data_IF_726758241740
#
_entry.id   IF_726758241740
#
_cell.length_a   1.000
_cell.length_b   1.000
_cell.length_c   1.000
_cell.angle_alpha   90.00
_cell.angle_beta   90.00
_cell.angle_gamma   90.00
#
_symmetry.space_group_name_H-M   'P 1'
#
loop_
_entity.id
_entity.type
_entity.pdbx_description
1 polymer ?
#
# COMPACT_ATOMS: atom_id res chain seq x y z
N UNK A 1 0.33 10.40 -14.43
CA UNK A 1 -0.68 11.74 -14.25
C UNK A 1 -0.46 12.92 -13.82
N UNK A 2 -0.39 12.60 -12.43
CA UNK A 2 0.48 13.98 -11.97
C UNK A 2 1.96 14.28 -11.15
N UNK A 3 2.50 15.55 -11.58
CA UNK A 3 3.57 15.64 -11.41
C UNK A 3 3.93 16.60 -10.83
N UNK A 4 5.02 17.33 -10.27
CA UNK A 4 5.88 18.62 -9.48
C UNK A 4 5.37 19.71 -10.32
N UNK A 5 4.95 20.80 -9.91
CA UNK A 5 4.76 21.93 -10.79
C UNK A 5 4.96 22.81 -10.34
N UNK A 6 5.92 24.05 -11.05
CA UNK A 6 6.23 25.15 -10.88
C UNK A 6 6.03 26.01 -10.09
N UNK A 7 5.31 26.12 -8.13
CA UNK A 7 5.05 27.28 -7.68
C UNK A 7 3.69 26.22 -6.96
N UNK A 8 3.52 25.35 -7.30
CA UNK A 8 2.80 24.18 -6.52
C UNK A 8 3.18 23.18 -6.43
N UNK A 9 2.75 22.08 -5.04
CA UNK A 9 3.31 20.71 -4.97
C UNK A 9 2.76 19.79 -5.90
N UNK A 10 1.71 20.31 -6.77
CA UNK A 10 1.23 19.04 -7.43
C UNK A 10 0.82 19.84 -8.36
N UNK A 11 0.89 19.18 -9.95
CA UNK A 11 0.52 19.60 -10.86
C UNK A 11 -0.26 18.68 -11.99
N UNK A 12 -0.91 19.11 -13.14
CA UNK A 12 -1.45 18.14 -13.75
C UNK A 12 0.03 17.70 -14.60
N UNK A 13 0.06 16.60 -14.73
CA UNK A 13 1.35 15.90 -15.49
C UNK A 13 0.39 15.99 -17.11
N UNK A 14 1.84 15.30 -17.89
CA UNK A 14 1.35 15.27 -19.74
C UNK A 14 0.50 13.92 -19.63
N UNK A 15 -1.12 13.94 -19.96
CA UNK A 15 -1.80 13.15 -20.32
C UNK A 15 -1.71 12.21 -21.22
N UNK A 16 -0.67 12.91 -22.54
CA UNK A 16 -0.07 11.96 -23.51
C UNK A 16 0.89 10.86 -23.49
N UNK A 17 1.51 10.99 -22.54
CA UNK A 17 2.14 10.57 -22.02
C UNK A 17 2.17 8.85 -22.31
N UNK A 18 3.24 7.61 -22.74
CA UNK A 18 2.44 6.61 -22.27
C UNK A 18 2.62 6.06 -21.20
N UNK A 19 3.06 6.26 -19.90
CA UNK A 19 2.58 5.94 -18.30
C UNK A 19 1.38 6.29 -18.22
N UNK A 20 1.23 7.89 -18.66
CA UNK A 20 -0.28 8.26 -18.04
C UNK A 20 -1.53 7.84 -18.98
N UNK A 21 -1.15 7.65 -20.31
CA UNK A 21 -2.15 6.85 -21.45
C UNK A 21 -2.68 5.31 -20.88
N UNK A 22 -1.46 4.24 -20.62
CA UNK A 22 -1.71 2.76 -20.18
C UNK A 22 -2.48 3.46 -18.34
N UNK A 23 -1.94 4.05 -17.65
CA UNK A 23 -2.98 4.27 -16.84
C UNK A 23 -4.71 4.57 -16.62
N UNK A 24 -4.82 5.29 -17.98
CA UNK A 24 -5.89 5.75 -18.26
C UNK A 24 -6.97 4.16 -18.90
N UNK A 25 -6.10 3.43 -19.54
CA UNK A 25 -6.73 2.67 -19.96
C UNK A 25 -7.11 1.51 -19.04
N UNK A 26 -5.74 1.28 -18.29
CA UNK A 26 -6.31 0.54 -16.74
C UNK A 26 -7.59 0.54 -16.10
N UNK A 27 -7.58 2.03 -15.93
CA UNK A 27 -8.60 2.43 -14.74
C UNK A 27 -9.79 1.94 -15.88
N UNK A 28 -10.12 2.32 -17.00
CA UNK A 28 -11.49 2.04 -17.84
C UNK A 28 -11.34 0.51 -17.84
N UNK A 29 -10.18 -0.23 -18.08
CA UNK A 29 -10.57 -2.39 -18.11
C UNK A 29 -10.80 -2.48 -16.71
N UNK A 30 -10.35 -1.63 -15.54
CA UNK A 30 -10.36 -2.43 -14.40
C UNK A 30 -11.84 -2.05 -13.63
N UNK A 31 -12.36 -0.45 -14.18
CA UNK A 31 -13.72 0.14 -13.75
C UNK A 31 -14.89 -0.89 -14.83
N UNK A 32 -14.61 -0.98 -15.80
CA UNK A 32 -15.21 -1.87 -16.64
C UNK A 32 -15.64 -3.49 -15.87
N UNK A 33 -14.33 -4.14 -15.77
CA UNK A 33 -14.32 -5.11 -15.01
C UNK A 33 -15.16 -5.51 -13.82
N UNK A 34 -15.21 -4.36 -12.55
CA UNK A 34 -16.01 -4.06 -11.53
C UNK A 34 -17.23 -3.78 -11.83
N UNK A 35 -17.82 -2.91 -12.85
CA UNK A 35 -18.94 -2.88 -12.84
C UNK A 35 -19.68 -4.10 -13.25
N UNK A 36 -18.78 -5.17 -14.19
CA UNK A 36 -19.36 -6.22 -14.76
C UNK A 36 -19.55 -7.33 -13.56
N UNK A 37 -19.06 -6.71 -12.03
CA UNK A 37 -19.02 -7.89 -10.89
C UNK A 37 -18.46 -9.01 -11.50
N UNK A 38 -16.92 -8.83 -12.17
CA UNK A 38 -16.49 -10.09 -12.24
C UNK A 38 -14.96 -10.15 -10.97
N UNK A 39 -15.28 -11.35 -10.44
CA UNK A 39 -14.39 -11.76 -9.05
C UNK A 39 -13.01 -11.57 -9.69
N UNK A 40 -12.37 -11.33 -9.32
CA UNK A 40 -10.73 -10.90 -8.85
C UNK A 40 -10.75 -9.71 -9.90
N UNK A 41 -11.94 -8.93 -10.08
CA UNK A 41 -11.71 -7.66 -11.32
C UNK A 41 -10.19 -6.72 -11.39
N UNK A 42 -9.63 -6.14 -10.08
CA UNK A 42 -8.94 -5.68 -9.57
C UNK A 42 -7.58 -6.51 -10.85
N UNK A 43 -6.73 -7.90 -10.05
CA UNK A 43 -5.99 -8.62 -10.22
C UNK A 43 -6.24 -8.79 -11.68
N UNK A 44 -7.22 -9.25 -12.45
CA UNK A 44 -7.37 -8.83 -14.19
C UNK A 44 -7.39 -7.83 -14.56
N UNK A 45 -7.31 -6.77 -13.99
CA UNK A 45 -7.17 -5.54 -14.52
C UNK A 45 -5.85 -5.22 -14.35
N UNK A 46 -4.70 -5.22 -13.37
CA UNK A 46 -3.42 -5.29 -13.07
C UNK A 46 -2.71 -6.09 -14.27
N UNK A 47 -3.21 -7.04 -14.70
CA UNK A 47 -2.24 -8.24 -15.54
C UNK A 47 -3.06 -7.90 -16.63
N UNK A 48 -4.00 -7.33 -17.61
CA UNK A 48 -4.45 -6.68 -18.61
C UNK A 48 -3.70 -6.00 -18.90
N UNK A 49 -3.37 -4.60 -17.97
CA UNK A 49 -2.83 -3.47 -18.53
C UNK A 49 -1.13 -4.12 -18.20
N UNK A 50 -0.67 -4.84 -17.50
CA UNK A 50 0.90 -4.93 -17.39
C UNK A 50 1.07 -5.29 -18.79
N UNK A 51 0.16 -6.50 -19.31
CA UNK A 51 0.61 -7.18 -21.18
C UNK A 51 0.26 -5.77 -22.02
N UNK A 52 -0.47 -4.60 -21.80
CA UNK A 52 -0.87 -3.70 -22.84
C UNK A 52 0.24 -2.63 -22.90
N UNK A 53 1.01 -3.15 -21.57
CA UNK A 53 2.17 -2.04 -21.12
C UNK A 53 3.13 -2.49 -22.38
N UNK A 54 3.67 -3.86 -22.47
CA UNK A 54 4.90 -4.52 -22.99
C UNK A 54 4.91 -4.13 -24.62
N UNK A 55 4.30 -3.92 -25.41
CA UNK A 55 4.00 -3.35 -26.74
C UNK A 55 4.29 -1.76 -26.59
N UNK A 56 3.60 -1.63 -25.63
CA UNK A 56 3.67 0.30 -25.52
C UNK A 56 4.91 0.95 -24.89
N UNK A 57 6.06 -0.04 -24.95
CA UNK A 57 7.14 0.19 -24.13
C UNK A 57 7.57 0.83 -22.61
N UNK A 58 6.11 0.78 -22.39
CA UNK A 58 5.98 1.26 -20.89
C UNK A 58 6.73 0.09 -19.80
N UNK A 59 6.30 -1.14 -19.82
CA UNK A 59 6.65 -2.19 -18.94
C UNK A 59 7.64 -3.03 -19.65
N UNK A 60 9.02 -2.89 -19.35
CA UNK A 60 9.99 -3.00 -19.36
C UNK A 60 10.31 -4.28 -18.76
N UNK A 61 10.68 -5.56 -19.22
CA UNK A 61 10.77 -6.72 -18.75
C UNK A 61 12.31 -7.05 -18.71
N UNK A 62 12.68 -6.84 -17.64
CA UNK A 62 14.67 -6.86 -17.50
C UNK A 62 14.81 -7.76 -18.01
N UNK A 63 16.55 -7.84 -18.53
CA UNK A 63 17.09 -9.18 -19.26
C UNK A 63 17.38 -9.90 -17.89
N UNK A 64 17.10 -11.41 -17.78
CA UNK A 64 17.49 -12.59 -16.64
C UNK A 64 16.42 -12.09 -16.01
N UNK A 65 14.99 -11.65 -16.59
CA UNK A 65 13.95 -12.23 -16.03
C UNK A 65 13.65 -13.49 -15.70
N UNK A 66 13.60 -13.77 -14.21
CA UNK A 66 12.71 -14.76 -13.76
C UNK A 66 11.42 -15.35 -12.89
N UNK A 67 10.78 -15.99 -12.82
CA UNK A 67 9.37 -15.74 -12.15
C UNK A 67 9.78 -16.33 -10.95
N UNK A 68 10.71 -16.43 -10.40
CA UNK A 68 11.24 -17.36 -9.48
C UNK A 68 12.23 -16.86 -9.09
N UNK A 69 12.38 -15.66 -8.06
CA UNK A 69 13.95 -15.82 -7.25
C UNK A 69 14.37 -15.17 -6.13
N UNK A 70 15.53 -15.83 -5.53
CA UNK A 70 15.45 -15.58 -3.84
C UNK A 70 15.63 -14.30 -3.39
N UNK A 71 15.51 -13.58 -2.66
CA UNK A 71 14.83 -12.66 -2.17
C UNK A 71 16.02 -11.94 -1.66
N UNK A 72 16.06 -10.31 -1.58
CA UNK A 72 17.37 -9.70 -2.01
C UNK A 72 17.71 -9.90 0.08
N UNK A 73 19.20 -9.58 -0.35
CA UNK A 73 19.30 -9.63 1.19
C UNK A 73 18.98 -7.99 1.99
N UNK A 74 18.26 -8.34 3.24
CA UNK A 74 18.36 -7.43 3.68
C UNK A 74 19.26 -6.69 5.24
N UNK A 75 20.41 -7.68 4.55
CA UNK A 75 21.40 -7.63 5.78
C UNK A 75 22.02 -6.17 5.99
N UNK A 76 22.02 -5.17 5.23
CA UNK A 76 22.32 -4.16 4.51
C UNK A 76 22.04 -3.14 5.57
N UNK A 77 20.36 -2.88 5.51
CA UNK A 77 19.46 -2.27 6.08
C UNK A 77 19.00 -2.62 7.56
N UNK A 78 18.87 -3.91 7.77
CA UNK A 78 18.08 -4.23 8.83
C UNK A 78 18.69 -4.14 9.99
N UNK A 79 18.54 -3.70 11.63
CA UNK A 79 18.87 -3.46 12.68
C UNK A 79 20.32 -2.41 12.50
N UNK A 80 20.06 -1.33 11.41
CA UNK A 80 20.66 -0.35 10.85
C UNK A 80 20.37 1.06 11.98
N UNK A 81 20.27 1.22 12.97
CA UNK A 81 19.67 2.38 13.80
C UNK A 81 20.53 3.08 13.79
N UNK A 82 20.48 4.36 13.83
CA UNK A 82 21.29 6.13 13.56
C UNK A 82 21.63 5.95 15.04
N UNK A 83 22.93 6.71 15.87
CA UNK A 83 23.36 6.72 16.94
C UNK A 83 22.03 7.77 17.88
N UNK A 84 22.12 7.48 19.07
CA UNK A 84 20.55 8.06 20.05
C UNK A 84 21.48 9.58 19.78
N UNK A 85 22.14 10.41 19.68
CA UNK A 85 22.44 11.73 19.98
C UNK A 85 21.56 12.05 18.59
N UNK A 86 21.88 11.58 17.46
CA UNK A 86 20.99 12.14 16.39
C UNK A 86 19.61 12.14 16.17
N UNK A 87 19.17 11.53 17.22
CA UNK A 87 17.40 11.08 17.26
C UNK A 87 17.48 12.08 18.34
N UNK A 88 17.74 12.89 19.33
CA UNK A 88 17.55 13.88 20.04
C UNK A 88 17.88 15.40 19.84
N UNK A 89 18.11 15.69 18.27
CA UNK A 89 18.47 16.71 18.03
C UNK A 89 17.08 17.57 17.40
N UNK A 90 16.67 18.54 17.40
CA UNK A 90 15.85 19.51 16.94
C UNK A 90 15.26 19.35 15.70
N UNK A 91 15.76 19.28 14.83
CA UNK A 91 15.31 18.58 13.48
C UNK A 91 14.83 17.39 13.53
N UNK A 92 15.10 16.52 14.20
CA UNK A 92 15.13 15.52 13.73
C UNK A 92 13.45 15.20 15.04
N UNK A 93 13.73 15.91 16.18
CA UNK A 93 12.04 16.14 16.79
C UNK A 93 11.05 16.37 15.87
N UNK A 94 11.42 17.56 14.97
CA UNK A 94 10.20 17.72 14.09
C UNK A 94 10.17 16.98 12.96
N UNK A 95 10.93 15.75 12.70
CA UNK A 95 10.41 14.92 11.54
C UNK A 95 9.92 14.00 11.97
N UNK A 96 10.17 13.49 13.47
CA UNK A 96 9.38 12.57 14.45
C UNK A 96 7.87 12.95 14.27
N UNK A 97 7.94 13.94 14.98
CA UNK A 97 6.84 14.78 15.29
C UNK A 97 5.62 14.57 13.84
N UNK A 98 6.18 15.24 12.98
CA UNK A 98 4.84 15.17 11.64
C UNK A 98 4.69 13.75 11.12
N UNK A 99 5.88 12.93 11.16
CA UNK A 99 5.61 11.37 10.97
C UNK A 99 4.99 10.55 11.65
N UNK A 100 5.17 10.62 12.75
CA UNK A 100 3.91 9.94 14.11
C UNK A 100 2.48 10.55 13.63
N UNK A 101 1.94 12.18 13.42
CA UNK A 101 1.15 12.65 12.82
C UNK A 101 0.51 12.11 11.57
N UNK A 102 1.22 11.92 10.72
CA UNK A 102 1.03 11.40 9.36
C UNK A 102 0.63 10.05 9.49
N UNK A 103 1.21 9.25 10.36
CA UNK A 103 0.97 8.07 10.41
C UNK A 103 -0.17 7.38 11.33
N UNK A 104 -0.58 8.02 12.44
CA UNK A 104 -1.63 8.25 12.95
C UNK A 104 -2.53 8.62 12.31
N UNK A 105 -2.79 9.43 11.34
CA UNK A 105 -4.07 9.92 10.37
C UNK A 105 -4.32 8.98 9.95
N UNK A 106 -3.30 8.51 8.95
CA UNK A 106 -3.66 7.64 7.69
C UNK A 106 -3.91 6.00 8.70
N UNK A 107 -3.45 5.40 9.76
CA UNK A 107 -4.07 4.33 10.35
C UNK A 107 -5.43 4.53 10.39
N UNK A 108 -5.61 5.35 11.22
CA UNK A 108 -7.03 5.65 11.70
C UNK A 108 -7.98 6.02 11.49
N UNK A 109 -7.80 6.85 9.92
CA UNK A 109 -8.87 7.17 8.71
C UNK A 109 -9.19 5.83 8.05
N UNK A 110 -7.78 5.19 7.56
CA UNK A 110 -8.03 3.71 6.89
C UNK A 110 -8.89 3.05 7.82
N UNK A 111 -8.89 2.47 9.04
CA UNK A 111 -9.14 1.68 9.95
C UNK A 111 -11.09 1.79 9.93
N UNK A 112 -10.92 3.34 10.27
CA UNK A 112 -12.36 3.95 10.03
C UNK A 112 -13.13 3.44 8.98
N UNK A 113 -12.54 3.79 7.62
CA UNK A 113 -12.99 3.32 6.60
C UNK A 113 -12.89 2.04 6.01
N UNK A 114 -12.32 1.12 6.42
CA UNK A 114 -12.18 -0.02 6.25
C UNK A 114 -13.38 -0.91 7.23
N UNK A 115 -13.00 -0.70 8.65
CA UNK A 115 -14.21 -0.95 9.56
C UNK A 115 -15.39 -0.94 9.17
N UNK A 116 -15.96 0.24 8.73
CA UNK A 116 -17.20 0.84 8.06
C UNK A 116 -17.74 -0.16 7.06
N UNK A 117 -17.03 -0.49 5.76
CA UNK A 117 -17.10 -1.23 4.86
C UNK A 117 -17.58 -2.74 5.11
N UNK A 118 -16.64 -3.05 6.26
CA UNK A 118 -16.94 -4.39 6.71
C UNK A 118 -18.26 -4.52 7.43
N UNK A 119 -18.52 -3.50 7.91
CA UNK A 119 -20.35 -3.62 8.97
C UNK A 119 -19.41 -3.96 10.50
N UNK A 120 -18.04 -3.85 10.78
CA UNK A 120 -17.66 -3.93 12.38
C UNK A 120 -17.73 -2.94 12.81
N UNK A 121 -18.52 -1.73 12.75
CA UNK A 121 -18.90 -0.57 13.89
C UNK A 121 -20.08 -0.58 14.24
N UNK A 122 -20.38 -0.08 15.89
CA UNK A 122 -21.45 -0.07 16.17
C UNK A 122 -22.37 0.61 16.20
N UNK A 123 -23.38 0.70 16.54
CA UNK A 123 -25.02 1.48 16.24
C UNK A 123 -23.95 2.67 16.41
N UNK A 124 -23.35 3.41 17.24
CA UNK A 124 -22.48 4.71 17.63
C UNK A 124 -21.65 5.10 16.91
N UNK A 125 -21.48 4.28 15.65
CA UNK A 125 -20.65 4.35 14.68
C UNK A 125 -18.72 4.78 15.29
N UNK A 126 -18.81 3.57 16.88
CA UNK A 126 -17.21 3.09 16.86
C UNK A 126 -17.06 1.78 16.69
N UNK A 127 -15.57 1.96 16.69
CA UNK A 127 -14.91 0.62 15.99
C UNK A 127 -14.51 0.22 17.76
N UNK A 128 -15.75 -1.15 17.63
CA UNK A 128 -15.01 -2.12 18.71
C UNK A 128 -13.73 -2.56 18.62
N UNK A 129 -13.02 -2.23 19.94
CA UNK A 129 -11.72 -3.12 19.86
C UNK A 129 -10.29 -2.89 18.99
N UNK A 130 -10.64 -1.03 18.90
CA UNK A 130 -9.83 0.02 18.14
C UNK A 130 -8.33 -0.16 18.62
N UNK A 131 -8.20 -0.27 20.15
CA UNK A 131 -6.68 -0.29 20.35
C UNK A 131 -5.83 -1.67 20.24
N UNK A 132 -6.78 -2.10 20.17
CA UNK A 132 -6.02 -3.57 19.54
C UNK A 132 -5.90 -3.46 18.20
N UNK A 133 -6.33 -3.08 17.38
CA UNK A 133 -6.29 -3.19 15.95
C UNK A 133 -4.91 -1.82 16.14
N UNK A 134 -5.02 -0.67 16.50
CA UNK A 134 -4.03 -0.24 16.37
C UNK A 134 -2.86 -0.46 17.21
N UNK A 135 -2.89 -1.30 18.24
CA UNK A 135 -1.48 -2.16 18.70
C UNK A 135 -1.23 -2.95 17.99
N UNK A 136 -1.97 -3.67 16.91
CA UNK A 136 -1.42 -4.85 16.22
C UNK A 136 -0.81 -3.70 14.94
N UNK A 137 -1.02 -2.49 14.33
CA UNK A 137 -0.26 -2.15 14.08
C UNK A 137 1.03 -1.17 13.90
N UNK A 138 1.07 -0.81 15.29
CA UNK A 138 2.19 -0.33 15.73
C UNK A 138 3.45 -1.72 16.03
N UNK A 139 3.13 -2.62 16.19
CA UNK A 139 3.79 -4.21 16.51
C UNK A 139 4.19 -3.64 14.80
N UNK A 140 3.35 -3.38 13.90
CA UNK A 140 4.12 -3.99 12.62
C UNK A 140 4.79 -2.74 12.26
N UNK A 141 4.55 -1.43 12.58
CA UNK A 141 5.84 -0.66 12.36
C UNK A 141 6.79 -0.45 12.70
N UNK A 142 7.06 -1.00 14.44
CA UNK A 142 8.17 -1.21 14.93
C UNK A 142 9.15 -2.44 13.79
N UNK A 143 8.83 -3.50 14.03
CA UNK A 143 8.81 -4.72 13.00
C UNK A 143 9.55 -4.39 11.78
N UNK A 144 8.76 -3.63 11.23
CA UNK A 144 9.33 -2.99 10.10
C UNK A 144 10.18 -1.85 9.80
N UNK A 145 11.00 -1.11 11.17
CA UNK A 145 11.30 -0.20 11.30
C UNK A 145 12.77 -1.11 11.64
N UNK A 146 12.81 -1.93 12.57
CA UNK A 146 13.80 -3.16 12.92
C UNK A 146 14.51 -3.13 11.19
N UNK A 147 13.69 -3.96 10.68
CA UNK A 147 13.98 -4.63 9.45
C UNK A 147 14.06 -3.77 8.36
N UNK A 148 14.36 -2.24 8.52
CA UNK A 148 14.96 -1.16 7.78
C UNK A 148 13.60 -0.73 6.55
N UNK A 149 12.39 -1.20 7.14
CA UNK A 149 11.23 -0.48 5.73
C UNK A 149 10.64 0.65 6.22
N UNK A 150 9.93 1.42 5.51
CA UNK A 150 9.20 2.10 5.66
C UNK A 150 8.16 1.84 6.33
N UNK A 151 7.35 2.46 7.59
CA UNK A 151 5.70 2.45 8.33
C UNK A 151 5.40 1.15 7.72
N UNK A 152 4.84 1.16 8.71
CA UNK A 152 3.97 -0.65 7.77
C UNK A 152 2.24 0.07 8.55
N UNK A 153 1.52 0.27 7.84
CA UNK A 153 0.47 0.86 8.31
C UNK A 153 -0.48 -0.37 7.82
N UNK A 154 -1.84 -0.04 7.95
CA UNK A 154 -3.80 -0.52 7.39
C UNK A 154 -3.45 0.24 6.23
N UNK A 155 -3.65 -0.73 5.39
CA UNK A 155 -3.77 -0.31 3.84
C UNK A 155 -5.57 -0.30 3.28
N UNK A 156 -5.84 0.78 2.54
CA UNK A 156 -6.86 1.14 2.15
C UNK A 156 -7.57 0.30 1.23
N UNK A 157 -6.45 -0.90 0.49
CA UNK A 157 -6.59 -1.82 -0.45
C UNK A 157 -7.38 -2.88 0.15
N UNK A 158 -7.42 -3.15 1.42
CA UNK A 158 -8.26 -4.16 1.99
C UNK A 158 -9.73 -3.87 1.84
N UNK A 159 -9.75 -2.58 1.59
CA UNK A 159 -11.32 -3.04 1.15
C UNK A 159 -11.96 -3.75 -0.02
N UNK A 160 -11.00 -4.12 -1.05
CA UNK A 160 -11.22 -4.79 -2.05
C UNK A 160 -11.27 -6.31 -1.24
N UNK A 161 -10.59 -6.94 -0.84
CA UNK A 161 -10.80 -8.17 -0.24
C UNK A 161 -12.14 -8.22 0.88
N UNK A 162 -12.73 -7.09 1.31
CA UNK A 162 -14.10 -7.03 2.13
C UNK A 162 -15.22 -6.75 0.74
N UNK A 163 -14.88 -6.13 0.47
CA UNK A 163 -15.71 -6.14 -0.90
C UNK A 163 -16.17 -7.68 -1.52
N UNK A 164 -15.23 -8.81 -1.99
CA UNK A 164 -14.91 -10.53 -2.24
C UNK A 164 -15.73 -10.50 -0.37
N UNK A 165 -15.90 -10.60 0.42
CA UNK A 165 -16.58 -11.48 1.63
C UNK A 165 -15.70 -11.62 2.71
N UNK A 166 -14.10 -11.37 2.46
CA UNK A 166 -13.05 -11.31 3.85
C UNK A 166 -13.23 -10.24 4.67
N UNK A 167 -13.61 -11.01 5.98
CA UNK A 167 -13.86 -10.28 7.24
C UNK A 167 -13.85 -10.96 8.00
N UNK A 168 -12.83 -11.84 8.25
CA UNK A 168 -12.02 -12.65 9.40
C UNK A 168 -10.82 -12.48 9.51
N UNK A 169 -10.03 -12.98 10.40
CA UNK A 169 -8.41 -13.12 10.56
C UNK A 169 -7.82 -13.75 9.67
N UNK A 170 -8.72 -15.01 9.15
CA UNK A 170 -8.27 -16.49 7.94
C UNK A 170 -8.02 -14.96 6.94
N UNK A 171 -8.53 -13.84 6.28
CA UNK A 171 -8.46 -13.15 5.18
C UNK A 171 -6.59 -12.76 5.68
N UNK A 172 -6.84 -12.07 6.53
CA UNK A 172 -5.27 -11.21 7.14
C UNK A 172 -4.34 -12.32 6.98
N UNK A 173 -4.51 -13.42 7.26
CA UNK A 173 -3.38 -14.99 7.41
C UNK A 173 -3.19 -14.94 5.92
N UNK A 174 -4.48 -15.09 5.14
CA UNK A 174 -4.20 -15.34 3.33
C UNK A 174 -3.25 -14.38 3.13
N UNK A 175 -3.81 -13.10 3.15
CA UNK A 175 -2.76 -11.82 2.54
C UNK A 175 -1.69 -11.64 2.88
N UNK A 176 -0.95 -12.27 4.06
CA UNK A 176 0.49 -12.08 4.77
C UNK A 176 1.13 -13.62 4.07
N UNK A 177 0.36 -14.54 3.87
CA UNK A 177 0.80 -15.85 3.08
C UNK A 177 1.76 -15.51 1.55
N UNK A 178 0.15 -14.30 0.73
CA UNK A 178 0.73 -14.02 -0.67
C UNK A 178 1.59 -13.40 -0.68
N UNK A 179 1.80 -12.05 0.37
CA UNK A 179 2.96 -11.19 0.60
C UNK A 179 3.69 -12.08 0.85
N UNK A 180 3.98 -13.19 1.55
CA UNK A 180 5.24 -14.08 1.43
C UNK A 180 5.94 -15.07 0.74
N UNK A 181 4.81 -15.25 -0.30
CA UNK A 181 5.26 -16.11 -1.63
C UNK A 181 5.16 -15.17 -2.68
N UNK A 182 5.05 -13.55 -2.39
CA UNK A 182 5.53 -12.31 -3.66
C UNK A 182 6.99 -12.09 -3.44
N UNK A 183 7.60 -12.53 -2.27
CA UNK A 183 8.90 -12.65 -2.23
C UNK A 183 9.82 -13.43 -2.87
N UNK A 184 9.45 -14.44 -3.63
CA UNK A 184 10.11 -15.54 -4.22
C UNK A 184 9.83 -15.35 -5.94
#
# INVERSE_FOLDING_TARGET
IVTTGDGTIVALGNLTSGPAFLTIIGIIITGFLLARKIKGAILIGIVLTTVIGIPMGVTVIPEGFALMSAPPSVKSVAFQFVPLAEIFSFDMLIVVFTFLFVDIFDTVGTLAGVSARAGMMDPEGNLPRVGKALLADSIGTITGACLGTSTVTTYVESASGIAEGGRTGLTAISTAAMFGIALF
#
